data_IF_240310720310
#
_entry.id   IF_240310720310
#
_cell.length_a   1.000
_cell.length_b   1.000
_cell.length_c   1.000
_cell.angle_alpha   90.00
_cell.angle_beta   90.00
_cell.angle_gamma   90.00
#
_symmetry.space_group_name_H-M   'P 1'
#
loop_
_entity.id
_entity.type
_entity.pdbx_description
1 polymer ?
#
# COMPACT_ATOMS: atom_id res chain seq x y z
N UNK A 1 12.42 -10.49 4.81
CA UNK A 1 11.32 -9.78 3.85
C UNK A 1 10.15 -11.03 4.06
N UNK A 2 8.67 -10.77 4.44
CA UNK A 2 7.53 -11.36 4.63
C UNK A 2 7.09 -11.60 3.64
N UNK A 3 6.29 -12.89 2.93
CA UNK A 3 5.69 -13.19 2.03
C UNK A 3 4.06 -13.88 2.89
N UNK A 4 3.70 -13.24 1.89
CA UNK A 4 1.74 -13.55 2.04
C UNK A 4 1.30 -14.31 1.04
N UNK A 5 0.27 -15.06 1.12
CA UNK A 5 -0.21 -15.98 -0.59
C UNK A 5 -1.68 -15.29 0.05
N UNK A 6 -2.08 -14.38 -1.13
CA UNK A 6 -3.35 -13.84 -1.56
C UNK A 6 -4.45 -14.57 -2.81
N UNK A 7 -5.10 -14.24 -3.43
CA UNK A 7 -6.34 -14.76 -4.43
C UNK A 7 -5.66 -15.00 -5.94
N UNK A 8 -6.06 -15.86 -6.44
CA UNK A 8 -4.85 -16.16 -7.61
C UNK A 8 -4.58 -16.56 -7.94
N UNK A 9 -3.24 -16.87 -6.46
CA UNK A 9 -2.32 -17.40 -6.71
C UNK A 9 -0.96 -16.37 -6.08
N UNK A 10 -1.40 -15.32 -6.41
CA UNK A 10 -0.87 -13.91 -6.21
C UNK A 10 0.54 -14.33 -4.76
N UNK A 11 1.39 -13.84 -4.60
CA UNK A 11 2.42 -13.38 -3.68
C UNK A 11 2.69 -12.42 -3.34
N UNK A 12 2.77 -11.99 -2.44
CA UNK A 12 2.99 -10.32 -1.75
C UNK A 12 4.16 -10.24 -1.13
N UNK A 13 5.54 -9.52 -1.48
CA UNK A 13 6.48 -9.67 -0.50
C UNK A 13 6.62 -8.08 0.28
N UNK A 14 6.85 -8.23 1.26
CA UNK A 14 6.93 -7.07 2.12
C UNK A 14 8.45 -6.97 3.29
N UNK A 15 9.28 -5.97 3.19
CA UNK A 15 10.23 -5.68 3.80
C UNK A 15 10.09 -5.44 5.60
N UNK A 16 8.74 -4.61 5.30
CA UNK A 16 7.88 -4.37 6.29
C UNK A 16 6.75 -5.02 7.35
N UNK A 17 6.15 -5.37 8.02
CA UNK A 17 4.90 -5.86 8.91
C UNK A 17 3.90 -4.99 8.20
N UNK A 18 3.32 -5.72 7.99
CA UNK A 18 1.84 -5.31 6.79
C UNK A 18 0.61 -5.97 7.55
N UNK A 19 -0.46 -5.30 7.30
CA UNK A 19 -2.23 -5.98 7.77
C UNK A 19 -2.45 -5.69 6.27
N UNK A 20 -3.10 -7.23 5.63
CA UNK A 20 -3.57 -7.28 4.70
C UNK A 20 -5.13 -7.81 4.83
N UNK A 21 -6.26 -6.56 3.89
CA UNK A 21 -7.51 -7.08 4.05
C UNK A 21 -7.35 -7.37 3.02
N UNK A 22 -8.44 -8.10 2.50
CA UNK A 22 -8.36 -9.11 1.04
C UNK A 22 -10.15 -9.05 0.17
N UNK A 23 -10.89 -8.46 -0.46
CA UNK A 23 -12.03 -9.10 -0.46
C UNK A 23 -12.47 -10.42 -1.08
N UNK A 24 -13.37 -11.11 -1.61
CA UNK A 24 -13.48 -12.49 -2.32
C UNK A 24 -13.34 -12.44 -3.72
N UNK A 25 -13.42 -11.31 -4.34
CA UNK A 25 -12.92 -11.26 -5.52
C UNK A 25 -11.50 -10.67 -5.93
N UNK A 26 -10.70 -10.66 -4.94
CA UNK A 26 -9.46 -10.20 -5.00
C UNK A 26 -8.78 -9.16 -4.87
N UNK A 27 -9.85 -7.70 -4.89
CA UNK A 27 -9.17 -6.48 -4.30
C UNK A 27 -8.29 -6.65 -3.06
N UNK A 28 -7.42 -6.23 -3.11
CA UNK A 28 -6.25 -5.80 -1.80
C UNK A 28 -5.99 -4.64 -1.07
N UNK A 29 -6.42 -4.43 0.36
CA UNK A 29 -5.56 -3.26 0.97
C UNK A 29 -4.50 -4.10 2.02
N UNK A 30 -3.92 -3.17 1.53
CA UNK A 30 -2.38 -3.18 2.01
C UNK A 30 -1.90 -2.53 3.25
N UNK A 31 -1.77 -2.34 4.59
CA UNK A 31 -1.59 -1.07 5.27
C UNK A 31 -0.18 -1.43 5.98
N UNK A 32 0.51 -0.91 5.99
CA UNK A 32 1.73 -0.89 6.61
C UNK A 32 1.36 -0.90 8.23
N UNK A 33 2.23 -1.91 9.34
CA UNK A 33 1.91 -2.03 10.55
C UNK A 33 3.02 -1.05 11.33
N UNK A 34 2.71 0.41 11.57
CA UNK A 34 3.20 0.95 12.14
C UNK A 34 2.51 1.93 13.59
N UNK A 35 2.77 2.04 14.65
CA UNK A 35 2.53 2.59 15.96
C UNK A 35 1.92 3.82 15.82
N UNK A 36 2.16 5.13 15.01
CA UNK A 36 2.22 6.14 14.69
C UNK A 36 0.34 5.98 14.81
N UNK A 37 0.29 7.82 15.15
CA UNK A 37 -1.26 8.54 15.53
C UNK A 37 -1.89 8.52 13.57
N UNK A 38 -3.37 7.75 13.87
CA UNK A 38 -3.64 7.65 12.86
C UNK A 38 -3.73 6.30 11.79
N UNK A 39 -4.80 5.87 10.47
CA UNK A 39 -4.84 5.12 10.18
C UNK A 39 -3.86 5.17 9.14
N UNK A 40 -2.38 4.47 8.63
CA UNK A 40 -1.51 4.83 7.36
C UNK A 40 -3.04 4.58 6.28
N UNK A 41 -2.41 5.40 4.98
CA UNK A 41 -3.24 5.13 3.66
C UNK A 41 -3.30 3.63 3.25
N UNK A 42 -4.07 3.20 2.74
CA UNK A 42 -3.91 1.71 2.12
C UNK A 42 -2.88 1.39 0.85
N UNK A 43 -2.09 1.10 0.75
CA UNK A 43 -1.51 0.46 -0.71
C UNK A 43 -3.12 -0.05 -1.34
N UNK A 44 -4.12 0.20 -2.43
CA UNK A 44 -5.03 -0.59 -3.17
C UNK A 44 -4.32 -1.38 -4.54
N UNK A 45 -4.49 -2.72 -4.25
CA UNK A 45 -4.59 -3.35 -5.76
C UNK A 45 -5.81 -4.45 -5.99
N UNK A 46 -5.90 -4.49 -7.10
CA UNK A 46 -7.13 -4.75 -8.04
C UNK A 46 -6.37 -6.29 -8.28
N UNK A 47 -6.36 -7.26 -7.82
CA UNK A 47 -5.91 -8.60 -8.68
C UNK A 47 -6.90 -9.47 -9.31
N UNK A 48 -6.64 -10.03 -10.56
CA UNK A 48 -7.02 -10.87 -11.11
C UNK A 48 -6.53 -11.94 -11.52
N UNK A 49 -6.93 -13.20 -12.23
CA UNK A 49 -5.70 -14.76 -12.23
C UNK A 49 -4.49 -14.08 -13.11
N UNK A 50 -4.70 -12.94 -14.10
CA UNK A 50 -3.88 -12.52 -14.93
C UNK A 50 -2.82 -10.95 -14.67
N UNK A 51 -3.55 -10.44 -14.01
CA UNK A 51 -2.57 -8.90 -13.78
C UNK A 51 -2.97 -8.51 -11.99
N UNK A 52 -2.41 -7.82 -11.83
CA UNK A 52 -2.25 -6.64 -10.92
C UNK A 52 -2.71 -5.17 -11.39
N UNK A 53 -3.50 -4.72 -10.49
CA UNK A 53 -3.33 -3.06 -10.94
C UNK A 53 -3.67 -2.27 -9.87
N UNK A 54 -2.14 -1.53 -9.34
CA UNK A 54 -2.37 -0.82 -8.24
C UNK A 54 -3.40 0.20 -8.51
N UNK A 55 -4.37 0.56 -7.64
CA UNK A 55 -5.08 1.90 -7.37
C UNK A 55 -5.01 2.92 -6.69
N UNK A 56 -4.23 2.83 -5.60
CA UNK A 56 -3.78 3.97 -5.05
C UNK A 56 -2.31 3.30 -4.34
N UNK A 57 -1.51 4.39 -4.29
CA UNK A 57 0.08 3.72 -3.96
C UNK A 57 0.04 5.37 -2.77
N UNK A 58 -0.08 4.77 -1.11
CA UNK A 58 -0.03 5.91 -0.31
C UNK A 58 1.67 6.35 0.28
N UNK A 59 1.79 7.23 0.50
CA UNK A 59 3.44 8.35 0.75
C UNK A 59 4.52 7.41 1.15
N UNK A 60 3.84 6.37 2.04
CA UNK A 60 4.94 5.65 2.68
C UNK A 60 5.52 4.81 2.03
N UNK A 61 4.83 4.09 0.71
CA UNK A 61 5.27 3.11 -0.66
C UNK A 61 6.51 3.80 -1.50
N UNK A 62 7.88 3.13 -1.15
CA UNK A 62 8.73 4.01 -1.93
C UNK A 62 8.75 3.43 -3.59
N UNK A 63 8.41 1.83 -3.68
CA UNK A 63 8.52 1.20 -4.70
C UNK A 63 7.45 0.09 -4.60
N UNK A 64 7.11 -0.15 -6.01
CA UNK A 64 5.93 -1.64 -6.34
C UNK A 64 6.61 -2.25 -7.28
N UNK A 65 7.13 -3.42 -7.38
CA UNK A 65 7.62 -4.28 -8.53
C UNK A 65 6.14 -5.65 -8.62
N UNK A 66 5.66 -5.58 -9.73
CA UNK A 66 5.03 -6.61 -10.14
C UNK A 66 5.56 -7.27 -11.29
N UNK A 67 5.63 -8.64 -11.14
CA UNK A 67 5.86 -9.85 -11.83
C UNK A 67 4.71 -10.79 -12.49
N UNK A 68 5.49 -11.22 -13.74
CA UNK A 68 4.80 -12.29 -14.42
C UNK A 68 4.38 -13.45 -14.03
N UNK A 69 5.38 -13.51 -12.62
CA UNK A 69 5.23 -15.04 -12.01
C UNK A 69 4.71 -14.91 -10.79
N UNK A 70 3.51 -13.78 -10.48
CA UNK A 70 2.66 -13.49 -9.77
C UNK A 70 3.28 -13.01 -7.99
N UNK A 71 4.32 -12.55 -8.32
CA UNK A 71 4.96 -11.99 -7.11
C UNK A 71 4.45 -10.05 -7.26
N UNK A 72 4.39 -9.91 -6.21
CA UNK A 72 4.05 -8.40 -5.71
C UNK A 72 5.09 -8.16 -4.70
N UNK A 73 6.27 -7.34 -4.91
CA UNK A 73 7.36 -6.67 -4.26
C UNK A 73 7.19 -5.39 -3.87
N UNK A 74 6.75 -5.20 -2.89
CA UNK A 74 6.25 -3.61 -2.01
C UNK A 74 8.18 -3.33 -1.45
N UNK A 75 8.43 -1.72 -1.02
CA UNK A 75 8.99 -1.40 -0.12
C UNK A 75 8.60 -0.19 0.42
N UNK A 76 8.88 -0.10 1.50
CA UNK A 76 8.32 0.71 2.63
C UNK A 76 9.24 2.17 2.55
N UNK A 77 9.17 3.25 2.71
CA UNK A 77 9.79 4.47 3.12
C UNK A 77 8.99 4.35 4.67
N UNK A 78 9.72 3.72 5.14
CA UNK A 78 9.15 3.85 7.11
C UNK A 78 9.71 5.20 7.85
N UNK A 79 10.35 6.05 6.99
CA UNK A 79 10.55 7.31 7.54
C UNK A 79 9.13 8.53 7.58
N UNK A 80 8.92 8.91 8.41
CA UNK A 80 7.72 9.69 8.36
C UNK A 80 8.77 11.08 7.77
N UNK A 81 8.09 11.58 6.27
CA UNK A 81 8.23 13.21 6.15
C UNK A 81 8.16 14.12 6.99
N UNK A 82 8.70 14.72 7.13
CA UNK A 82 8.88 15.84 8.14
C UNK A 82 8.64 17.04 6.82
N UNK A 83 7.13 17.00 7.18
CA UNK A 83 6.60 18.00 6.53
C UNK A 83 5.89 19.39 7.83
N UNK A 84 6.82 20.35 6.78
CA UNK A 84 6.07 21.14 7.99
C UNK A 84 5.11 22.15 6.96
N UNK A 85 3.65 22.22 7.37
CA UNK A 85 3.06 23.67 6.82
C UNK A 85 3.36 25.28 6.65
N UNK A 86 3.50 25.18 5.06
CA UNK A 86 3.66 26.92 4.86
C UNK A 86 2.32 27.66 5.25
N UNK A 87 1.83 27.99 5.61
CA UNK A 87 0.42 29.17 6.54
C UNK A 87 -0.51 28.78 5.46
N UNK A 88 -1.58 28.07 5.50
CA UNK A 88 -2.64 27.46 4.76
C UNK A 88 -3.25 29.11 4.30
N UNK A 89 -3.32 28.97 2.98
CA UNK A 89 -4.40 29.85 2.72
C UNK A 89 -5.58 29.00 2.64
N UNK A 90 -6.64 29.76 3.81
CA UNK A 90 -7.74 29.39 3.84
C UNK A 90 -8.57 30.16 3.01
N UNK A 91 -9.12 30.10 1.97
CA UNK A 91 -10.17 31.24 1.37
C UNK A 91 -11.30 30.71 1.78
N UNK A 92 -11.87 31.11 2.98
CA UNK A 92 -13.27 31.34 3.72
C UNK A 92 -13.83 31.75 2.47
N UNK A 93 -14.69 30.68 1.81
CA UNK A 93 -15.56 31.02 0.89
C UNK A 93 -17.13 31.20 1.64
N UNK A 94 -17.43 32.77 1.85
CA UNK A 94 -18.68 33.14 2.13
C UNK A 94 -19.95 32.29 1.50
#
# INVERSE_FOLDING_TARGET
MIIIMVSHGWRVHSDHRVRIYQESEGNLAIFLDMKEFGDPAPLLIDLTEQSASITSTPHLVEKIEVTLTKEIVITWNAEPFQLSATEGIYEDSE
#
